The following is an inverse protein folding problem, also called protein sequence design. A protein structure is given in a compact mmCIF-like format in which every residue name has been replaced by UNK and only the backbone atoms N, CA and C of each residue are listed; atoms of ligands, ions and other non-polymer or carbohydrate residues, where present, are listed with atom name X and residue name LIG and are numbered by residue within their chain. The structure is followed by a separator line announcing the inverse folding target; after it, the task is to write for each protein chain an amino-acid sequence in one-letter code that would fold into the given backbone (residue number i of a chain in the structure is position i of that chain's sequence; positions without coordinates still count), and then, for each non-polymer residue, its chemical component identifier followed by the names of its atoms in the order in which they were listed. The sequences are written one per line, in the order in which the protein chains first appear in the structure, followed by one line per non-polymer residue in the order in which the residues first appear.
data_IF_560704284635
#
_entry.id   IF_560704284635
#
_cell.length_a   1.000
_cell.length_b   1.000
_cell.length_c   1.000
_cell.angle_alpha   90.00
_cell.angle_beta   90.00
_cell.angle_gamma   90.00
#
_symmetry.space_group_name_H-M   'P 1'
#
loop_
_entity.id
_entity.type
_entity.pdbx_description
1 polymer ?
#
# COMPACT_ATOMS: atom_id res chain seq x y z
N UNK A 1 -2.52 10.34 10.38
CA UNK A 1 -1.22 10.07 9.45
C UNK A 1 -1.42 8.28 9.48
N UNK A 2 -0.40 8.03 8.36
CA UNK A 2 -0.48 6.47 8.13
C UNK A 2 0.94 6.16 8.08
N UNK A 3 1.75 5.44 7.70
CA UNK A 3 3.03 4.76 7.50
C UNK A 3 2.92 3.60 6.24
N UNK A 4 4.25 4.70 5.79
CA UNK A 4 3.88 3.80 4.01
C UNK A 4 5.91 3.59 3.93
N UNK A 5 5.77 2.62 3.85
CA UNK A 5 7.78 1.71 3.77
C UNK A 5 8.76 2.47 4.91
N UNK A 6 8.17 2.75 6.15
CA UNK A 6 8.71 3.16 7.32
C UNK A 6 8.29 4.72 7.04
N UNK A 7 7.50 5.69 6.53
CA UNK A 7 7.91 6.77 6.17
C UNK A 7 6.44 7.10 6.59
N UNK A 8 6.12 8.95 6.90
CA UNK A 8 4.74 8.91 7.73
C UNK A 8 4.30 9.69 6.25
N UNK A 9 2.75 9.36 5.91
CA UNK A 9 2.23 9.99 4.94
C UNK A 9 1.24 10.33 5.43
N UNK A 10 0.46 11.76 4.85
CA UNK A 10 -0.90 12.00 4.56
C UNK A 10 -1.84 10.89 4.45
N UNK A 11 -3.29 10.41 5.48
CA UNK A 11 -4.32 9.96 5.47
C UNK A 11 -5.35 10.79 5.08
N UNK A 12 -6.27 10.23 4.19
CA UNK A 12 -7.20 11.12 3.96
C UNK A 12 -8.42 9.75 4.00
N UNK A 13 -10.19 10.70 4.19
CA UNK A 13 -11.14 9.62 4.18
C UNK A 13 -11.23 8.63 2.83
N UNK A 14 -11.47 7.56 2.68
CA UNK A 14 -11.19 6.83 1.57
C UNK A 14 -10.15 6.46 0.51
N UNK A 15 -9.13 6.76 1.66
CA UNK A 15 -7.63 6.18 0.65
C UNK A 15 -7.99 4.54 1.34
N UNK A 16 -7.49 3.90 -0.07
CA UNK A 16 -7.41 2.67 -0.83
C UNK A 16 -5.96 2.26 -1.12
N UNK A 17 -5.91 0.85 -1.46
CA UNK A 17 -4.60 0.22 -1.14
C UNK A 17 -4.05 1.27 -3.22
N UNK A 18 -5.04 0.89 -4.02
CA UNK A 18 -4.84 1.27 -5.24
C UNK A 18 -5.13 2.69 -5.10
N UNK A 19 -5.36 3.86 -4.53
CA UNK A 19 -5.39 4.97 -4.50
C UNK A 19 -3.88 5.88 -4.29
N UNK A 20 -3.62 4.69 -3.11
CA UNK A 20 -2.09 4.98 -2.15
C UNK A 20 -0.79 4.42 -3.43
N UNK A 21 -1.18 3.64 -4.16
CA UNK A 21 0.18 3.33 -4.71
C UNK A 21 -0.12 4.60 -6.42
N UNK A 22 -1.79 5.19 -6.93
CA UNK A 22 -1.58 6.00 -7.56
C UNK A 22 -1.00 7.09 -7.21
N UNK A 23 -1.11 7.63 -5.71
CA UNK A 23 -0.24 9.19 -5.58
C UNK A 23 1.25 9.30 -5.13
N UNK A 24 1.63 7.37 -5.24
CA UNK A 24 3.18 7.20 -5.35
C UNK A 24 3.71 6.92 -6.44
N UNK A 25 3.12 7.01 -7.18
CA UNK A 25 3.17 6.40 -8.91
C UNK A 25 4.06 5.62 -8.94
N UNK A 26 3.66 4.27 -8.34
CA UNK A 26 4.20 2.85 -8.53
C UNK A 26 3.52 2.18 -9.64
N UNK A 27 4.06 1.99 -10.38
CA UNK A 27 3.90 1.75 -12.15
C UNK A 27 3.93 0.22 -12.26
N UNK A 28 4.78 -0.09 -11.17
CA UNK A 28 5.72 -1.36 -11.26
C UNK A 28 4.34 -2.63 -10.94
N UNK A 29 4.66 -3.78 -12.06
CA UNK A 29 3.38 -4.65 -12.10
C UNK A 29 3.83 -5.77 -11.12
N UNK A 30 5.00 -5.59 -10.26
CA UNK A 30 5.63 -6.47 -9.42
C UNK A 30 5.94 -6.37 -8.29
N UNK A 31 4.39 -5.79 -7.11
CA UNK A 31 4.16 -4.80 -6.42
C UNK A 31 3.29 -6.07 -5.27
N UNK A 32 4.01 -6.13 -3.72
CA UNK A 32 3.10 -6.60 -2.60
C UNK A 32 2.73 -6.06 -2.05
N UNK A 33 1.48 -5.83 -1.19
CA UNK A 33 1.29 -4.74 -0.23
C UNK A 33 0.65 -5.24 1.26
N UNK A 34 1.02 -5.08 2.13
CA UNK A 34 0.67 -5.59 3.38
C UNK A 34 0.41 -4.39 4.38
N UNK A 35 -0.75 -4.32 4.72
CA UNK A 35 -1.18 -3.33 5.98
C UNK A 35 -1.43 -3.61 7.45
N UNK A 36 -0.84 -3.54 8.25
CA UNK A 36 -0.58 -4.05 9.51
C UNK A 36 0.12 -5.45 9.90
N UNK A 37 0.91 -5.82 9.08
CA UNK A 37 1.36 -7.14 8.53
C UNK A 37 -0.12 -8.63 8.11
N UNK A 38 -0.71 -7.70 7.28
CA UNK A 38 -1.71 -8.67 6.95
C UNK A 38 -1.55 -8.40 5.50
N UNK A 39 -1.79 -9.65 4.35
CA UNK A 39 -1.14 -9.56 3.15
C UNK A 39 -3.17 -8.97 3.00
N UNK A 40 -2.67 -7.73 1.75
CA UNK A 40 -4.16 -7.94 0.74
C UNK A 40 -3.55 -8.31 -0.50
N UNK A 41 -4.70 -8.93 -0.80
CA UNK A 41 -4.07 -9.22 -2.47
C UNK A 41 -5.05 -8.18 -3.76
N UNK A 42 -3.90 -8.39 -4.67
CA UNK A 42 -4.52 -7.17 -5.95
C UNK A 42 -5.23 -7.10 -6.25
N UNK A 43 -6.36 -8.04 -5.91
CA UNK A 43 -8.01 -8.18 -6.70
C UNK A 43 -8.73 -6.90 -5.19
N UNK A 44 -8.33 -6.83 -4.15
CA UNK A 44 -8.75 -6.18 -3.14
C UNK A 44 -7.95 -4.64 -3.26
N UNK A 45 -7.34 -4.50 -4.17
CA UNK A 45 -6.85 -3.26 -3.89
C UNK A 45 -7.79 -1.92 -4.09
N UNK A 46 -8.38 -1.71 -4.68
CA UNK A 46 -9.36 -0.73 -4.86
C UNK A 46 -10.63 -0.74 -3.58
N UNK A 47 -11.39 -1.75 -3.21
CA UNK A 47 -11.95 -2.30 -2.38
C UNK A 47 -11.54 -1.77 -0.58
N UNK A 48 -10.08 -2.59 -0.36
CA UNK A 48 -9.02 -2.04 0.79
C UNK A 48 -8.93 -0.60 1.26
N UNK A 49 -9.64 -0.62 2.62
CA UNK A 49 -9.25 1.07 2.60
C UNK A 49 -8.28 0.54 4.15
N UNK A 50 -7.66 1.74 3.57
CA UNK A 50 -6.50 1.85 4.95
C UNK A 50 -6.98 3.06 5.90
N UNK A 51 -6.73 2.64 6.61
CA UNK A 51 -7.26 3.56 8.35
C UNK A 51 -6.02 4.33 8.75
N UNK A 52 -6.50 5.13 9.13
CA UNK A 52 -5.84 6.38 10.13
C UNK A 52 -4.77 5.35 10.89
N UNK A 53 -3.57 5.92 11.09
CA UNK A 53 -2.78 5.22 11.94
C UNK A 53 -2.18 3.72 11.47
N UNK A 54 -2.48 3.19 10.32
CA UNK A 54 -1.99 1.79 9.36
C UNK A 54 -0.74 2.06 9.17
N UNK A 55 0.43 0.66 9.12
CA UNK A 55 1.36 0.65 8.68
C UNK A 55 1.46 -0.30 6.95
N UNK A 56 1.30 0.74 6.21
CA UNK A 56 1.39 0.00 5.07
C UNK A 56 2.53 -0.28 4.59
N UNK A 57 2.85 -1.62 3.82
CA UNK A 57 4.49 -1.93 3.42
C UNK A 57 3.71 -2.43 1.69
N UNK A 58 5.04 -1.37 0.98
CA UNK A 58 5.05 -1.99 -0.47
C UNK A 58 6.24 -2.49 -1.08
N UNK A 59 5.90 -3.77 -1.06
CA UNK A 59 7.41 -4.47 -1.61
C UNK A 59 7.27 -4.99 -2.99
N UNK A 60 8.92 -3.97 -3.62
CA UNK A 60 9.07 -4.62 -4.83
C UNK A 60 9.63 -6.33 -5.30
N UNK A 61 8.97 -7.09 -5.74
CA UNK A 61 9.60 -8.19 -6.13
C UNK A 61 10.22 -7.77 -6.88
N UNK A 62 11.67 -7.77 -6.04
CA UNK A 62 13.05 -7.91 -7.01
C UNK A 62 13.24 -9.51 -7.43
N UNK A 63 12.94 -10.04 -8.77
CA UNK A 63 13.23 -11.37 -8.95
C UNK A 63 14.91 -11.56 -8.66
N UNK A 64 15.33 -11.77 -7.68
CA UNK A 64 16.96 -12.39 -7.17
C UNK A 64 17.25 -13.34 -7.81
N UNK A 65 18.10 -13.35 -8.93
CA UNK A 65 18.95 -14.13 -9.53
C UNK A 65 20.09 -14.53 -8.81
#
# INVERSE_FOLDING_TARGET
MIKVNSKDFEWEEGLTVQKLLDKKKYTFPKIYVTINGEIVEKEEYDITLIKDGDDVKVIHLLAGG
#
